data_IF_924851734887
#
_entry.id   IF_924851734887
#
_cell.length_a   1.000
_cell.length_b   1.000
_cell.length_c   1.000
_cell.angle_alpha   90.00
_cell.angle_beta   90.00
_cell.angle_gamma   90.00
#
_symmetry.space_group_name_H-M   'P 1'
#
loop_
_entity.id
_entity.type
_entity.pdbx_description
1 polymer ?
#
# COMPACT_ATOMS: atom_id res chain seq x y z
N UNK A 1 -20.97 -16.11 -27.60
CA UNK A 1 -22.42 -16.18 -26.88
C UNK A 1 -22.15 -15.59 -25.19
N UNK A 2 -23.46 -15.08 -25.25
CA UNK A 2 -22.77 -14.19 -23.52
C UNK A 2 -23.78 -15.31 -23.03
N UNK A 3 -22.76 -16.01 -21.76
CA UNK A 3 -23.56 -16.80 -20.89
C UNK A 3 -23.95 -15.86 -19.42
N UNK A 4 -25.34 -15.89 -19.65
CA UNK A 4 -26.04 -14.39 -18.81
C UNK A 4 -25.91 -15.31 -17.48
N UNK A 5 -25.75 -14.54 -16.13
CA UNK A 5 -25.51 -14.77 -14.76
C UNK A 5 -26.91 -14.74 -13.85
N UNK A 6 -26.88 -16.44 -13.87
CA UNK A 6 -28.53 -16.57 -12.86
C UNK A 6 -27.87 -17.01 -11.60
N UNK A 7 -27.01 -16.26 -11.16
CA UNK A 7 -26.96 -16.32 -9.50
C UNK A 7 -27.49 -15.73 -8.38
N UNK A 8 -28.62 -16.04 -8.18
CA UNK A 8 -29.34 -15.64 -6.82
C UNK A 8 -28.99 -15.66 -5.56
N UNK A 9 -28.27 -15.57 -4.54
CA UNK A 9 -27.76 -16.35 -3.55
C UNK A 9 -29.31 -15.99 -2.69
N UNK A 10 -30.40 -15.44 -2.80
CA UNK A 10 -31.67 -15.15 -1.34
C UNK A 10 -32.74 -16.51 -1.80
N UNK A 11 -32.56 -17.55 -2.92
CA UNK A 11 -33.26 -18.82 -3.16
C UNK A 11 -32.97 -20.33 -2.16
N UNK A 12 -32.30 -20.28 -0.97
CA UNK A 12 -32.76 -21.53 -0.48
C UNK A 12 -32.56 -21.06 1.16
N UNK A 13 -33.25 -21.18 1.84
CA UNK A 13 -33.31 -21.12 3.42
C UNK A 13 -35.22 -21.30 3.83
N UNK A 14 -35.38 -22.72 4.36
CA UNK A 14 -36.54 -22.63 4.81
C UNK A 14 -36.22 -24.13 5.37
N UNK A 15 -35.60 -23.44 6.84
CA UNK A 15 -35.28 -24.61 7.94
C UNK A 15 -36.64 -24.90 9.00
N UNK A 16 -36.88 -26.16 8.68
CA UNK A 16 -38.34 -26.43 9.64
C UNK A 16 -37.16 -26.99 11.12
N UNK A 17 -37.91 -25.89 12.04
CA UNK A 17 -37.57 -26.34 13.77
C UNK A 17 -38.47 -26.55 14.47
N UNK A 18 -38.21 -28.15 14.74
CA UNK A 18 -38.87 -28.57 15.67
C UNK A 18 -38.29 -28.64 16.84
N UNK A 19 -39.09 -27.16 17.94
CA UNK A 19 -38.96 -26.95 19.27
C UNK A 19 -39.37 -28.08 19.97
N UNK A 20 -38.32 -28.40 20.72
CA UNK A 20 -38.61 -29.15 22.20
C UNK A 20 -38.51 -28.58 23.51
N UNK A 21 -39.94 -28.25 24.09
CA UNK A 21 -40.42 -27.86 25.21
C UNK A 21 -40.54 -28.84 26.32
N UNK A 22 -40.72 -28.65 27.02
CA UNK A 22 -40.01 -29.58 28.78
C UNK A 22 -41.03 -29.84 29.77
N UNK A 23 -40.38 -29.56 31.00
CA UNK A 23 -41.41 -30.07 32.40
C UNK A 23 -41.23 -31.57 32.72
N UNK A 24 -40.73 -32.13 33.51
CA UNK A 24 -41.13 -31.51 35.01
C UNK A 24 -40.37 -32.92 36.47
N UNK A 25 -39.56 -32.32 37.44
CA UNK A 25 -39.86 -32.95 38.86
C UNK A 25 -39.86 -34.03 38.91
N UNK A 26 -39.48 -35.02 39.59
CA UNK A 26 -39.93 -35.57 40.85
C UNK A 26 -38.98 -36.80 41.59
N UNK A 27 -38.92 -36.79 42.85
CA UNK A 27 -38.24 -37.74 43.58
C UNK A 27 -37.66 -38.94 43.69
N UNK A 28 -36.71 -39.76 44.51
CA UNK A 28 -36.29 -40.76 45.01
C UNK A 28 -35.81 -41.99 44.69
N UNK A 29 -35.48 -42.24 46.04
CA UNK A 29 -34.26 -43.66 46.38
C UNK A 29 -33.20 -44.06 44.66
N UNK A 30 -31.71 -44.43 45.94
CA UNK A 30 -30.71 -45.52 45.43
C UNK A 30 -31.55 -47.27 45.85
N UNK A 31 -31.12 -47.91 44.47
CA UNK A 31 -30.09 -49.14 45.23
C UNK A 31 -28.96 -49.25 44.45
N UNK A 32 -27.64 -49.46 44.64
CA UNK A 32 -26.24 -50.56 45.05
C UNK A 32 -26.54 -51.27 43.28
N UNK A 33 -25.09 -51.29 42.92
CA UNK A 33 -23.98 -52.26 42.52
C UNK A 33 -24.21 -53.37 41.36
N UNK A 34 -23.56 -52.88 40.42
CA UNK A 34 -22.74 -54.07 39.63
C UNK A 34 -21.83 -53.90 38.52
N UNK A 35 -20.66 -53.87 38.44
CA UNK A 35 -20.11 -54.13 37.14
C UNK A 35 -20.33 -55.66 36.33
N UNK A 36 -19.94 -55.62 34.98
CA UNK A 36 -19.01 -56.84 35.42
C UNK A 36 -18.14 -56.43 33.48
N UNK A 37 -16.67 -56.64 33.91
CA UNK A 37 -15.69 -57.32 33.19
C UNK A 37 -15.47 -57.07 31.41
N UNK A 38 -14.86 -56.50 30.97
CA UNK A 38 -14.13 -56.22 29.81
C UNK A 38 -13.87 -57.75 29.07
N UNK A 39 -14.30 -57.93 28.10
CA UNK A 39 -14.08 -59.51 27.55
C UNK A 39 -13.50 -58.92 25.58
N UNK A 40 -12.31 -58.58 25.74
CA UNK A 40 -11.20 -58.38 24.00
C UNK A 40 -11.50 -59.51 23.25
N UNK A 41 -12.81 -59.09 22.93
CA UNK A 41 -12.67 -59.71 21.05
C UNK A 41 -12.40 -58.94 20.03
N UNK A 42 -11.29 -59.93 19.74
CA UNK A 42 -10.25 -59.81 18.20
C UNK A 42 -11.07 -59.14 17.19
N UNK A 43 -11.22 -57.86 16.53
CA UNK A 43 -11.98 -57.59 15.63
C UNK A 43 -11.54 -58.04 14.20
N UNK A 44 -11.98 -58.71 13.06
CA UNK A 44 -11.90 -59.12 12.30
C UNK A 44 -11.65 -58.13 11.00
N UNK A 45 -10.52 -57.68 10.30
CA UNK A 45 -10.57 -57.16 9.13
C UNK A 45 -11.94 -56.68 8.53
N UNK A 46 -12.22 -55.59 8.06
CA UNK A 46 -13.35 -55.42 7.51
C UNK A 46 -12.66 -55.63 5.75
N UNK A 47 -13.04 -56.28 4.92
CA UNK A 47 -13.05 -55.75 3.63
C UNK A 47 -12.79 -54.96 2.82
N UNK A 48 -12.20 -54.52 1.63
CA UNK A 48 -12.25 -53.62 0.73
C UNK A 48 -13.47 -52.97 0.12
N UNK A 49 -13.81 -51.77 0.62
CA UNK A 49 -15.07 -51.54 0.16
C UNK A 49 -15.19 -49.93 0.23
N UNK A 50 -15.84 -49.11 -0.79
CA UNK A 50 -16.31 -47.81 -0.79
C UNK A 50 -15.19 -46.73 -0.54
N UNK A 51 -14.48 -46.13 -1.57
CA UNK A 51 -14.01 -44.70 -1.58
C UNK A 51 -14.79 -43.76 -0.59
N UNK A 52 -14.56 -43.77 0.58
CA UNK A 52 -14.77 -42.63 1.40
C UNK A 52 -14.18 -41.33 0.88
N UNK A 53 -14.52 -40.15 -0.32
CA UNK A 53 -14.36 -39.28 -0.53
C UNK A 53 -13.96 -38.02 1.15
N UNK A 54 -12.98 -39.04 1.63
CA UNK A 54 -12.96 -37.50 2.93
C UNK A 54 -12.21 -36.70 2.70
N UNK A 55 -12.67 -35.59 2.53
CA UNK A 55 -11.51 -34.33 2.58
C UNK A 55 -10.64 -34.72 3.90
N UNK A 56 -9.91 -35.63 4.28
CA UNK A 56 -8.68 -35.80 4.90
C UNK A 56 -7.58 -35.22 4.77
N UNK A 57 -7.41 -33.29 4.83
CA UNK A 57 -6.46 -33.04 5.34
C UNK A 57 -6.94 -31.31 5.46
N UNK A 58 -7.96 -31.39 4.67
CA UNK A 58 -8.67 -29.94 5.00
C UNK A 58 -8.54 -29.57 6.65
N UNK A 59 -7.99 -28.66 7.47
CA UNK A 59 -8.53 -28.25 8.57
C UNK A 59 -10.00 -27.85 8.86
N UNK A 60 -11.37 -28.60 9.47
CA UNK A 60 -12.77 -27.81 9.98
C UNK A 60 -12.07 -26.30 10.33
N UNK A 61 -12.83 -25.31 9.34
CA UNK A 61 -12.29 -23.81 9.08
C UNK A 61 -13.48 -23.62 10.36
N UNK A 62 -13.12 -23.29 11.57
CA UNK A 62 -14.30 -22.89 12.54
C UNK A 62 -14.16 -21.54 11.90
N UNK A 63 -15.14 -20.87 11.43
CA UNK A 63 -16.02 -19.34 11.40
C UNK A 63 -14.69 -18.28 11.42
N UNK A 64 -14.09 -18.19 12.22
CA UNK A 64 -12.83 -16.93 12.48
C UNK A 64 -12.31 -16.82 11.54
N UNK A 65 -11.77 -17.50 10.10
CA UNK A 65 -11.24 -17.68 8.87
C UNK A 65 -11.76 -16.46 8.58
N UNK A 66 -12.73 -16.49 7.92
CA UNK A 66 -13.88 -16.26 7.28
C UNK A 66 -13.99 -14.34 7.41
N UNK A 67 -13.47 -13.98 8.01
CA UNK A 67 -13.58 -12.26 8.18
C UNK A 67 -12.11 -11.95 7.87
N UNK A 68 -11.45 -12.37 7.24
CA UNK A 68 -10.11 -11.67 6.50
C UNK A 68 -9.90 -12.33 5.61
N UNK A 69 -9.47 -11.40 4.08
CA UNK A 69 -9.75 -12.04 2.70
C UNK A 69 -8.27 -12.49 2.88
N UNK A 70 -8.55 -13.78 2.68
CA UNK A 70 -7.58 -14.78 1.80
C UNK A 70 -8.27 -15.84 0.87
N UNK A 71 -7.13 -15.95 -0.32
CA UNK A 71 -7.41 -16.85 -1.11
C UNK A 71 -6.54 -18.89 -0.94
N UNK A 72 -7.36 -19.44 -1.14
CA UNK A 72 -7.06 -21.16 -0.88
C UNK A 72 -7.05 -21.52 -2.42
N UNK A 73 -6.00 -22.15 -3.18
CA UNK A 73 -6.61 -22.94 -4.39
C UNK A 73 -6.35 -24.58 -3.56
N UNK A 74 -7.22 -25.47 -4.50
CA UNK A 74 -7.11 -27.15 -3.71
C UNK A 74 -6.08 -27.41 -5.37
N UNK A 75 -5.11 -28.27 -4.28
CA UNK A 75 -4.32 -29.18 -5.37
C UNK A 75 -4.67 -30.56 -5.24
N UNK A 76 -5.75 -30.77 -5.24
CA UNK A 76 -6.20 -32.22 -4.59
C UNK A 76 -5.68 -32.87 -5.96
N UNK A 77 -5.33 -34.50 -5.73
CA UNK A 77 -4.98 -35.52 -6.72
C UNK A 77 -3.49 -34.93 -7.62
N UNK A 78 -3.04 -33.94 -7.79
CA UNK A 78 -1.60 -33.57 -8.35
C UNK A 78 -0.43 -33.67 -8.15
N UNK A 79 0.33 -34.01 -9.12
CA UNK A 79 1.44 -34.52 -9.17
C UNK A 79 2.49 -33.52 -8.43
N UNK A 80 2.18 -31.88 -8.67
CA UNK A 80 2.72 -30.93 -7.74
C UNK A 80 2.30 -30.93 -6.59
N UNK A 81 2.84 -30.43 -5.43
CA UNK A 81 2.37 -30.68 -4.20
C UNK A 81 1.80 -28.43 -4.10
N UNK A 82 1.05 -28.99 -2.56
CA UNK A 82 0.30 -27.69 -3.02
C UNK A 82 0.91 -26.50 -2.49
N UNK A 83 1.92 -26.66 -2.13
CA UNK A 83 3.21 -25.11 -1.79
C UNK A 83 3.48 -24.47 -3.35
N UNK A 84 3.69 -25.35 -4.26
CA UNK A 84 3.98 -24.97 -5.57
C UNK A 84 2.38 -24.21 -6.03
N UNK A 85 1.41 -24.90 -6.66
CA UNK A 85 0.21 -24.15 -6.97
C UNK A 85 -0.21 -23.18 -6.00
N UNK A 86 -0.03 -22.75 -4.68
CA UNK A 86 -0.18 -21.81 -3.83
C UNK A 86 0.74 -20.50 -4.24
N UNK A 87 2.31 -21.18 -4.51
CA UNK A 87 3.18 -20.34 -4.86
C UNK A 87 3.20 -19.41 -6.46
N UNK A 88 2.66 -20.43 -7.34
CA UNK A 88 2.17 -20.54 -8.99
C UNK A 88 1.17 -18.94 -9.31
N UNK A 89 -0.31 -19.60 -7.70
CA UNK A 89 -1.26 -18.66 -8.26
C UNK A 89 -1.31 -17.22 -7.49
N UNK A 90 -0.16 -17.37 -6.19
CA UNK A 90 0.54 -15.84 -6.18
C UNK A 90 1.35 -15.27 -6.48
N UNK A 91 2.04 -15.94 -7.49
CA UNK A 91 3.03 -15.45 -8.77
C UNK A 91 2.02 -14.59 -9.95
N UNK A 92 1.04 -15.69 -10.11
CA UNK A 92 0.21 -14.86 -11.44
C UNK A 92 -1.02 -13.50 -11.01
N UNK A 93 -0.95 -13.77 -9.96
CA UNK A 93 -2.12 -12.66 -9.27
C UNK A 93 -0.76 -11.54 -8.43
N UNK A 94 0.37 -11.42 -8.13
CA UNK A 94 1.33 -10.08 -7.46
C UNK A 94 1.03 -9.80 -9.08
N UNK A 95 1.80 -10.29 -10.07
CA UNK A 95 2.39 -10.08 -11.24
C UNK A 95 1.26 -9.09 -12.07
N UNK A 96 0.21 -9.73 -12.45
CA UNK A 96 -1.24 -8.80 -12.99
C UNK A 96 -2.21 -7.95 -11.87
N UNK A 97 -2.01 -8.28 -10.60
CA UNK A 97 -2.47 -7.36 -9.70
C UNK A 97 -1.49 -6.25 -9.45
N UNK A 98 -0.24 -6.09 -9.55
CA UNK A 98 0.41 -4.78 -9.59
C UNK A 98 0.35 -4.08 -11.22
N UNK A 99 -0.03 -4.76 -11.92
CA UNK A 99 0.02 -4.05 -13.31
C UNK A 99 -1.44 -3.14 -13.03
N UNK A 100 -2.48 -4.39 -13.07
CA UNK A 100 -3.71 -3.67 -13.09
C UNK A 100 -4.77 -4.48 -12.11
N UNK A 101 -5.47 -3.88 -10.95
CA UNK A 101 -5.72 -5.03 -10.16
C UNK A 101 -7.06 -4.88 -10.21
N UNK A 102 -8.01 -4.02 -11.14
CA UNK A 102 -9.52 -4.45 -11.70
C UNK A 102 -9.78 -5.58 -12.72
N UNK A 103 -8.09 -6.20 -13.35
CA UNK A 103 -8.26 -7.27 -14.22
C UNK A 103 -9.50 -8.66 -13.76
N UNK A 104 -10.18 -8.78 -14.26
CA UNK A 104 -10.27 -10.47 -14.23
C UNK A 104 -8.74 -11.69 -14.61
N UNK A 105 -9.03 -12.31 -13.30
CA UNK A 105 -7.53 -13.03 -13.40
C UNK A 105 -8.10 -14.54 -14.15
N UNK A 106 -9.25 -14.49 -14.32
CA UNK A 106 -9.66 -15.69 -15.19
C UNK A 106 -9.17 -15.75 -16.43
N UNK A 107 -9.11 -17.13 -16.85
CA UNK A 107 -8.48 -17.67 -17.65
C UNK A 107 -6.74 -17.85 -17.94
N UNK A 108 -6.20 -16.88 -16.93
CA UNK A 108 -4.31 -17.12 -16.84
C UNK A 108 -4.09 -18.39 -16.21
N UNK A 109 -3.10 -18.84 -17.59
CA UNK A 109 -2.51 -19.81 -17.25
C UNK A 109 -0.99 -19.36 -15.76
N UNK A 110 -1.53 -20.87 -15.01
CA UNK A 110 -0.62 -21.43 -13.69
C UNK A 110 0.38 -22.17 -14.92
N UNK A 111 2.08 -21.56 -14.14
CA UNK A 111 3.14 -21.78 -14.87
C UNK A 111 3.90 -22.81 -13.73
N UNK A 112 4.50 -23.62 -14.08
CA UNK A 112 5.42 -24.91 -13.10
C UNK A 112 4.04 -25.52 -12.49
N UNK A 113 2.65 -25.87 -12.68
CA UNK A 113 2.11 -26.91 -11.74
C UNK A 113 1.33 -27.62 -13.05
N UNK A 114 1.44 -28.77 -12.67
CA UNK A 114 1.03 -30.13 -13.39
C UNK A 114 -0.42 -30.33 -13.39
N UNK A 115 -1.08 -30.57 -14.03
CA UNK A 115 -2.58 -31.42 -13.92
C UNK A 115 -2.51 -32.11 -13.31
N UNK A 116 -4.36 -32.48 -12.22
CA UNK A 116 -4.47 -33.62 -12.55
C UNK A 116 -4.78 -34.53 -13.06
N UNK A 117 -4.90 -36.17 -12.57
CA UNK A 117 -5.48 -36.94 -13.26
C UNK A 117 -7.01 -36.81 -13.71
N UNK A 118 -7.46 -37.02 -14.90
CA UNK A 118 -8.72 -36.64 -15.38
C UNK A 118 -9.87 -37.56 -14.90
N UNK A 119 -9.73 -38.50 -13.48
CA UNK A 119 -10.35 -38.62 -12.67
C UNK A 119 -10.73 -38.42 -11.02
N UNK A 120 -10.04 -37.38 -10.88
CA UNK A 120 -9.19 -36.84 -10.29
C UNK A 120 -10.30 -34.83 -10.30
N UNK A 121 -10.13 -34.46 -11.21
CA UNK A 121 -10.85 -33.14 -11.71
C UNK A 121 -12.03 -33.07 -11.01
N UNK A 122 -12.08 -32.15 -10.48
CA UNK A 122 -13.60 -31.53 -9.92
C UNK A 122 -14.61 -31.15 -10.96
N UNK A 123 -15.54 -31.79 -11.19
CA UNK A 123 -16.63 -31.40 -12.12
C UNK A 123 -17.30 -29.87 -11.52
N UNK A 124 -18.05 -29.04 -12.55
CA UNK A 124 -18.63 -28.16 -12.40
C UNK A 124 -19.48 -28.04 -10.92
N UNK A 125 -20.35 -28.32 -10.45
CA UNK A 125 -20.92 -28.76 -9.24
C UNK A 125 -20.08 -28.94 -8.04
N UNK A 126 -19.05 -29.54 -8.12
CA UNK A 126 -18.26 -29.52 -6.99
C UNK A 126 -17.32 -28.77 -6.95
N UNK A 127 -16.97 -27.98 -8.27
CA UNK A 127 -16.32 -26.87 -7.90
C UNK A 127 -17.44 -25.25 -7.34
N UNK A 128 -18.73 -25.44 -7.81
CA UNK A 128 -19.33 -24.85 -7.58
C UNK A 128 -19.57 -24.97 -5.66
N UNK A 129 -19.53 -25.70 -5.47
CA UNK A 129 -19.54 -26.35 -3.71
C UNK A 129 -17.90 -25.64 -3.17
N UNK A 130 -17.10 -26.07 -3.76
CA UNK A 130 -15.89 -25.42 -3.54
C UNK A 130 -15.78 -24.03 -3.34
N UNK A 131 -16.79 -23.26 -3.90
CA UNK A 131 -16.59 -21.35 -4.09
C UNK A 131 -17.57 -21.15 -3.28
N UNK A 132 -18.64 -21.91 -2.42
CA UNK A 132 -19.35 -21.35 -1.30
C UNK A 132 -18.40 -21.64 -0.39
N UNK A 133 -17.48 -22.78 -0.43
CA UNK A 133 -16.87 -23.02 0.88
C UNK A 133 -16.10 -22.35 0.83
N UNK A 134 -15.84 -20.96 0.11
CA UNK A 134 -14.89 -19.82 0.09
C UNK A 134 -13.19 -20.52 -0.77
N UNK A 135 -13.52 -21.81 -1.36
CA UNK A 135 -11.77 -22.53 -1.86
C UNK A 135 -11.91 -21.64 -3.32
N UNK A 136 -11.10 -21.38 -3.94
CA UNK A 136 -10.83 -20.62 -5.33
C UNK A 136 -10.48 -21.76 -6.67
N UNK A 137 -10.96 -21.78 -7.28
CA UNK A 137 -11.30 -22.73 -8.20
C UNK A 137 -9.98 -22.54 -9.62
N UNK A 138 -9.66 -23.69 -9.87
CA UNK A 138 -8.87 -24.48 -11.60
C UNK A 138 -9.73 -24.62 -12.31
N UNK A 139 -9.34 -24.77 -13.74
CA UNK A 139 -10.29 -25.56 -14.72
C UNK A 139 -8.65 -25.95 -15.83
N UNK A 140 -8.85 -27.26 -16.26
CA UNK A 140 -8.19 -27.64 -17.11
C UNK A 140 -7.80 -28.22 -18.45
N UNK A 141 -7.30 -27.37 -19.15
CA UNK A 141 -7.29 -27.69 -20.71
C UNK A 141 -6.92 -28.97 -21.20
N UNK A 142 -7.21 -29.27 -22.59
CA UNK A 142 -7.05 -30.25 -23.26
C UNK A 142 -5.55 -30.73 -23.29
N UNK A 143 -5.02 -29.54 -23.23
CA UNK A 143 -3.55 -29.81 -22.99
C UNK A 143 -2.76 -29.70 -21.72
N UNK A 144 -3.38 -30.69 -20.67
CA UNK A 144 -2.83 -30.51 -19.43
C UNK A 144 -2.56 -29.40 -18.94
N UNK A 145 -2.60 -27.99 -19.33
CA UNK A 145 -2.78 -26.54 -18.86
C UNK A 145 -3.57 -26.38 -17.69
N UNK A 146 -2.77 -25.64 -16.74
CA UNK A 146 -4.09 -25.35 -15.59
C UNK A 146 -4.36 -24.11 -15.88
N UNK A 147 -5.50 -23.35 -15.38
CA UNK A 147 -5.84 -22.22 -15.72
C UNK A 147 -6.72 -21.87 -14.41
N UNK A 148 -6.81 -20.73 -14.02
CA UNK A 148 -7.42 -19.60 -13.01
C UNK A 148 -9.18 -20.01 -13.71
N UNK A 149 -9.52 -20.35 -12.95
CA UNK A 149 -11.18 -20.39 -13.41
C UNK A 149 -12.09 -19.43 -12.41
N UNK A 150 -11.42 -19.19 -11.07
CA UNK A 150 -12.42 -17.73 -10.49
C UNK A 150 -11.62 -18.18 -8.74
N UNK A 151 -10.63 -16.85 -8.48
CA UNK A 151 -10.16 -16.54 -7.77
C UNK A 151 -10.92 -15.93 -6.28
N UNK A 152 -11.50 -16.09 -5.45
CA UNK A 152 -12.37 -15.86 -3.98
C UNK A 152 -11.43 -15.86 -2.86
N UNK A 153 -11.76 -14.97 -2.69
CA UNK A 153 -11.43 -14.89 -1.02
C UNK A 153 -12.47 -15.88 0.54
N UNK A 154 -11.57 -16.11 1.46
CA UNK A 154 -12.48 -16.63 2.49
C UNK A 154 -13.77 -15.68 3.25
N UNK A 155 -13.58 -14.57 2.61
CA UNK A 155 -14.66 -13.26 3.27
C UNK A 155 -15.84 -13.84 3.23
N UNK A 156 -16.45 -13.96 4.16
CA UNK A 156 -18.30 -14.53 3.66
C UNK A 156 -18.94 -13.46 5.14
N UNK A 157 -18.23 -13.04 6.17
CA UNK A 157 -19.10 -12.47 7.40
C UNK A 157 -18.28 -10.96 7.42
N UNK A 158 -19.13 -10.39 7.38
CA UNK A 158 -18.46 -8.92 8.28
C UNK A 158 -18.47 -8.72 9.89
N UNK A 159 -17.75 -7.44 9.95
CA UNK A 159 -17.08 -7.44 11.33
C UNK A 159 -18.67 -7.59 12.35
N UNK A 160 -19.76 -7.15 12.23
CA UNK A 160 -20.88 -7.59 12.64
C UNK A 160 -21.70 -8.77 12.43
N UNK A 161 -21.20 -9.61 12.04
CA UNK A 161 -21.18 -10.72 12.39
C UNK A 161 -22.40 -11.78 10.88
N UNK A 162 -22.58 -10.67 10.31
CA UNK A 162 -23.48 -10.67 9.08
C UNK A 162 -23.02 -11.24 7.75
N UNK A 163 -23.61 -11.50 6.79
CA UNK A 163 -23.26 -12.89 5.66
C UNK A 163 -23.13 -11.28 4.65
N UNK A 164 -21.66 -11.30 4.13
CA UNK A 164 -21.62 -10.38 3.23
C UNK A 164 -20.71 -10.45 2.28
N UNK A 165 -21.08 -10.32 1.14
CA UNK A 165 -20.35 -10.74 -0.36
C UNK A 165 -19.27 -9.62 -0.82
N UNK A 166 -19.33 -8.66 -0.50
CA UNK A 166 -18.40 -6.87 -0.76
C UNK A 166 -17.38 -7.46 -1.43
N UNK A 167 -16.77 -8.21 -0.13
CA UNK A 167 -14.95 -9.08 -0.31
C UNK A 167 -14.51 -10.21 -1.16
N UNK A 168 -16.04 -10.77 -1.84
CA UNK A 168 -15.74 -12.27 -2.04
C UNK A 168 -14.87 -12.46 -3.29
N UNK A 169 -14.79 -11.56 -4.49
CA UNK A 169 -13.83 -11.99 -5.05
C UNK A 169 -12.89 -11.16 -5.07
N UNK A 170 -11.33 -11.22 -5.62
CA UNK A 170 -9.98 -11.43 -4.87
C UNK A 170 -9.79 -9.69 -5.73
N UNK A 171 -10.23 -9.14 -6.78
CA UNK A 171 -10.20 -8.23 -7.50
C UNK A 171 -10.90 -6.92 -6.81
N UNK A 172 -11.59 -7.13 -6.12
CA UNK A 172 -12.49 -5.93 -4.85
C UNK A 172 -11.46 -5.53 -4.04
N UNK A 173 -10.88 -6.12 -2.90
CA UNK A 173 -9.74 -5.72 -2.02
C UNK A 173 -8.41 -5.31 -2.52
N UNK A 174 -7.64 -6.00 -3.66
CA UNK A 174 -6.76 -5.60 -4.55
C UNK A 174 -7.20 -4.07 -4.83
N UNK A 175 -8.21 -3.71 -5.54
CA UNK A 175 -8.65 -2.44 -6.42
C UNK A 175 -8.81 -1.26 -5.20
N UNK A 176 -9.21 -2.30 -3.86
CA UNK A 176 -9.54 -0.81 -3.03
C UNK A 176 -7.98 -0.60 -2.31
N UNK A 177 -7.42 -1.19 -2.22
CA UNK A 177 -5.63 -1.66 -1.81
C UNK A 177 -5.23 -0.53 -2.45
N UNK A 178 -5.23 -0.71 -3.63
CA UNK A 178 -4.27 0.40 -4.89
C UNK A 178 -4.95 1.87 -4.51
N UNK A 179 -6.49 1.74 -4.62
CA UNK A 179 -6.75 3.56 -4.04
C UNK A 179 -6.45 4.04 -2.84
N UNK A 180 -6.37 2.79 -1.77
CA UNK A 180 -5.81 2.85 -0.72
C UNK A 180 -4.27 3.83 -0.67
N UNK A 181 -3.52 2.91 -1.00
CA UNK A 181 -1.85 3.14 -1.56
C UNK A 181 -2.29 4.10 -1.60
N UNK A 182 -2.42 4.88 -2.90
CA UNK A 182 -2.59 6.03 -3.62
C UNK A 182 -2.80 7.18 -2.35
N UNK A 183 -4.07 7.19 -2.01
CA UNK A 183 -4.83 7.77 -1.12
C UNK A 183 -3.54 8.54 0.09
N UNK A 184 -3.10 7.31 0.76
CA UNK A 184 -1.68 7.07 1.86
C UNK A 184 -0.90 7.89 1.14
N UNK A 185 -0.26 8.08 -0.14
CA UNK A 185 0.50 8.76 -0.42
C UNK A 185 0.14 10.08 -0.65
N UNK A 186 -0.55 10.68 -1.73
CA UNK A 186 -1.21 11.52 -1.53
C UNK A 186 -0.81 12.41 -0.05
N UNK A 187 -1.52 11.91 1.06
CA UNK A 187 -1.60 12.47 2.64
C UNK A 187 -0.50 12.86 2.77
N UNK A 188 0.95 11.89 2.71
CA UNK A 188 2.01 11.81 3.00
C UNK A 188 2.78 12.83 2.26
N UNK A 189 2.65 13.42 0.73
CA UNK A 189 3.42 14.03 0.09
C UNK A 189 2.52 15.79 0.31
N UNK A 190 1.58 15.80 0.63
CA UNK A 190 0.40 16.78 1.27
C UNK A 190 1.19 17.56 2.21
N UNK A 191 1.42 16.19 3.75
CA UNK A 191 1.34 16.98 4.53
C UNK A 191 3.08 17.36 4.80
N UNK A 192 4.03 17.13 3.59
CA UNK A 192 5.52 17.14 3.74
C UNK A 192 5.30 18.42 3.28
N UNK A 193 4.58 19.17 2.31
CA UNK A 193 4.79 20.36 1.18
C UNK A 193 3.94 21.47 2.28
N UNK A 194 2.75 20.71 3.12
CA UNK A 194 2.61 22.07 3.83
C UNK A 194 3.41 22.25 5.49
N UNK A 195 4.10 21.41 5.75
CA UNK A 195 4.99 21.35 7.11
C UNK A 195 6.54 21.97 6.33
N UNK A 196 6.86 22.14 4.83
CA UNK A 196 8.07 23.41 4.09
C UNK A 196 7.12 24.12 4.02
N UNK A 197 6.11 24.52 3.65
CA UNK A 197 5.17 26.18 3.78
C UNK A 197 5.61 26.36 5.22
N UNK A 198 5.48 25.90 6.16
CA UNK A 198 5.19 26.41 7.75
C UNK A 198 6.39 26.70 8.12
N UNK A 199 7.45 26.01 7.43
CA UNK A 199 8.75 26.44 7.93
C UNK A 199 9.56 27.32 7.24
N UNK A 200 9.19 27.83 6.16
CA UNK A 200 9.72 28.92 5.31
C UNK A 200 9.46 30.23 5.84
N UNK A 201 8.62 30.54 7.44
CA UNK A 201 9.22 31.69 7.57
C UNK A 201 10.87 31.81 8.59
N UNK A 202 10.62 30.71 9.50
CA UNK A 202 11.66 30.46 10.05
C UNK A 202 13.20 30.13 9.59
N UNK A 203 13.50 29.98 8.24
CA UNK A 203 14.45 29.60 7.43
C UNK A 203 15.06 31.13 7.79
N UNK A 204 16.41 31.07 8.19
CA UNK A 204 17.17 32.52 7.53
C UNK A 204 18.44 32.40 6.22
N UNK A 205 18.09 33.40 5.72
CA UNK A 205 18.86 33.13 4.33
C UNK A 205 19.68 34.24 4.05
N UNK A 206 20.81 33.49 3.96
CA UNK A 206 22.06 34.46 3.86
C UNK A 206 21.77 35.67 2.84
N UNK A 207 20.83 35.61 1.22
CA UNK A 207 21.23 36.38 0.58
C UNK A 207 20.05 36.39 -0.03
N UNK A 208 19.20 37.48 -1.27
CA UNK A 208 18.34 37.82 -1.04
C UNK A 208 17.70 36.24 -2.37
N UNK A 209 18.50 36.09 -3.48
CA UNK A 209 18.61 35.27 -4.27
C UNK A 209 18.01 33.91 -3.61
N UNK A 210 18.65 33.07 -2.69
CA UNK A 210 18.36 31.96 -1.80
C UNK A 210 17.02 32.04 -1.71
N UNK A 211 16.30 32.93 -1.17
CA UNK A 211 15.06 33.58 -0.77
C UNK A 211 14.28 33.05 -1.59
N UNK A 212 14.59 33.33 -2.64
CA UNK A 212 13.95 33.23 -4.02
C UNK A 212 13.45 32.17 -4.49
N UNK A 213 14.94 31.12 -4.96
CA UNK A 213 14.75 29.67 -4.99
C UNK A 213 14.12 29.10 -4.38
N UNK A 214 13.90 29.31 -2.77
CA UNK A 214 13.43 28.82 -1.69
C UNK A 214 11.83 28.67 -2.06
N UNK A 215 11.58 30.06 -2.17
CA UNK A 215 10.09 30.45 -2.93
C UNK A 215 9.39 29.99 -3.75
N UNK A 216 10.16 29.73 -5.05
CA UNK A 216 10.59 29.13 -5.92
C UNK A 216 9.83 27.75 -5.85
N UNK A 217 11.13 27.49 -5.45
CA UNK A 217 10.90 25.68 -5.44
C UNK A 217 9.33 25.22 -4.27
N UNK A 218 8.94 26.17 -3.67
CA UNK A 218 7.77 25.55 -2.73
C UNK A 218 6.76 26.04 -3.61
N UNK A 219 6.88 26.61 -4.49
CA UNK A 219 5.88 27.10 -5.54
C UNK A 219 5.67 25.89 -6.52
N UNK A 220 6.59 25.38 -6.92
CA UNK A 220 6.32 24.45 -7.60
C UNK A 220 6.17 23.14 -7.20
N UNK A 221 5.91 22.72 -6.01
CA UNK A 221 5.62 21.90 -5.11
C UNK A 221 4.08 21.79 -5.24
N UNK A 222 3.65 23.11 -4.56
CA UNK A 222 2.56 23.55 -4.49
C UNK A 222 1.84 23.47 -5.53
N UNK A 223 2.06 23.95 -6.70
CA UNK A 223 1.97 23.90 -8.36
C UNK A 223 1.36 22.53 -8.72
N UNK A 224 1.79 21.97 -8.42
CA UNK A 224 2.04 20.13 -8.75
C UNK A 224 1.12 19.12 -8.10
N UNK A 225 0.85 20.07 -6.86
CA UNK A 225 -0.35 19.36 -5.90
C UNK A 225 -1.76 19.89 -6.17
N UNK A 226 -1.89 21.30 -6.81
CA UNK A 226 -2.69 21.79 -7.32
C UNK A 226 -3.28 21.42 -8.49
N UNK A 227 -2.39 20.83 -9.65
CA UNK A 227 -2.69 20.10 -10.59
C UNK A 227 -3.44 18.94 -10.49
N UNK A 228 -3.01 17.94 -9.11
CA UNK A 228 -3.46 16.69 -9.05
C UNK A 228 -4.58 16.81 -8.40
N UNK A 229 -5.25 18.04 -7.83
CA UNK A 229 -6.37 17.96 -7.15
C UNK A 229 -7.77 18.82 -7.84
N UNK A 230 -6.87 19.15 -9.16
CA UNK A 230 -7.80 19.90 -10.04
C UNK A 230 -8.27 18.85 -11.08
N UNK A 231 -7.47 17.41 -11.12
CA UNK A 231 -7.77 16.23 -12.07
C UNK A 231 -9.15 15.33 -11.03
N UNK A 232 -8.26 15.52 -9.59
CA UNK A 232 -9.47 14.81 -8.58
C UNK A 232 -10.73 15.55 -8.70
N UNK A 233 -10.87 17.19 -9.32
CA UNK A 233 -11.98 17.87 -8.65
C UNK A 233 -12.40 17.75 -7.67
N UNK A 234 -11.34 18.40 -6.47
CA UNK A 234 -11.16 18.72 -4.94
C UNK A 234 -11.04 20.14 -4.96
N UNK A 235 -12.16 21.11 -5.61
CA UNK A 235 -11.88 22.29 -5.54
C UNK A 235 -11.68 23.13 -4.28
N UNK A 236 -11.90 22.20 -3.09
CA UNK A 236 -11.43 22.89 -1.68
C UNK A 236 -10.20 22.54 -1.17
N UNK A 237 -9.10 21.68 -1.89
CA UNK A 237 -8.04 21.27 -1.49
C UNK A 237 -7.45 22.25 -2.62
N UNK A 238 -7.68 22.69 -3.92
CA UNK A 238 -7.09 23.60 -4.90
C UNK A 238 -6.77 25.23 -4.30
N UNK A 239 -8.23 25.18 -3.39
CA UNK A 239 -8.25 26.78 -3.60
C UNK A 239 -7.42 26.96 -1.72
N UNK A 240 -7.58 26.09 -0.84
CA UNK A 240 -6.79 25.71 0.27
C UNK A 240 -4.99 26.18 0.03
N UNK A 241 -4.92 25.75 -1.19
CA UNK A 241 -3.00 25.40 -2.07
C UNK A 241 -2.54 26.79 -2.27
N UNK A 242 -4.05 27.34 -3.32
CA UNK A 242 -3.77 28.64 -4.02
C UNK A 242 -3.56 29.27 -2.82
N UNK A 243 -3.99 29.02 -1.61
CA UNK A 243 -3.79 30.84 -0.56
C UNK A 243 -2.73 30.35 0.21
N UNK A 244 -2.38 28.90 0.12
CA UNK A 244 -0.98 28.58 1.20
C UNK A 244 0.10 29.34 0.20
N UNK A 245 0.67 28.84 -1.11
CA UNK A 245 1.20 29.55 -2.30
C UNK A 245 1.48 31.40 -2.59
N UNK A 246 0.09 31.91 -2.03
CA UNK A 246 -0.21 33.12 -2.27
C UNK A 246 0.38 33.89 -0.62
N UNK A 247 0.27 33.49 0.09
CA UNK A 247 1.00 33.70 1.73
C UNK A 247 2.47 33.13 1.47
N UNK A 248 3.23 32.14 0.68
CA UNK A 248 4.47 31.95 1.04
C UNK A 248 5.01 32.89 0.04
N UNK A 249 4.58 33.35 -1.09
CA UNK A 249 4.92 34.07 -2.16
C UNK A 249 5.25 35.46 -1.11
N UNK A 250 4.10 36.26 -0.24
CA UNK A 250 3.98 37.62 -0.24
C UNK A 250 4.83 37.49 1.41
N UNK A 251 5.17 36.23 2.34
CA UNK A 251 6.33 36.64 3.16
C UNK A 251 7.90 36.65 2.42
N UNK A 252 7.97 35.63 1.30
CA UNK A 252 9.60 35.83 0.86
C UNK A 252 9.31 37.20 0.21
N UNK A 253 8.42 37.53 -0.67
CA UNK A 253 8.42 38.90 -1.38
C UNK A 253 8.89 40.02 -0.04
N UNK A 254 8.56 39.75 0.89
CA UNK A 254 8.33 41.06 1.80
C UNK A 254 9.99 41.20 2.44
N UNK A 255 10.53 39.57 2.59
CA UNK A 255 11.83 39.61 3.11
C UNK A 255 12.89 39.39 2.54
N UNK A 256 12.77 38.44 1.01
CA UNK A 256 14.10 39.09 0.49
C UNK A 256 14.70 40.34 0.16
N UNK A 257 14.20 41.01 -0.28
CA UNK A 257 14.50 42.37 -0.58
C UNK A 257 15.34 43.21 0.62
N UNK A 258 15.38 42.39 1.42
CA UNK A 258 15.70 43.19 2.77
C UNK A 258 17.43 42.32 3.28
N UNK A 259 17.78 41.41 2.92
CA UNK A 259 18.47 40.43 2.41
C UNK A 259 19.11 40.89 1.86
N UNK A 260 20.80 40.37 2.08
CA UNK A 260 21.71 41.00 1.29
C UNK A 260 22.18 40.26 0.00
N UNK A 261 22.46 41.01 -1.02
CA UNK A 261 22.06 40.52 -2.75
C UNK A 261 23.86 40.28 -2.62
N UNK A 262 23.66 38.92 -3.47
CA UNK A 262 24.95 38.13 -3.81
C UNK A 262 25.19 38.91 -5.16
N UNK A 263 26.51 39.48 -5.58
CA UNK A 263 27.20 40.21 -6.65
C UNK A 263 28.53 39.41 -6.88
N UNK A 264 29.09 39.47 -7.79
CA UNK A 264 30.43 39.34 -8.50
C UNK A 264 31.32 40.53 -8.79
N UNK A 265 32.03 40.40 -8.01
CA UNK A 265 33.37 40.79 -8.25
C UNK A 265 34.87 40.86 -8.61
N UNK A 266 35.59 41.55 -9.40
CA UNK A 266 36.28 41.14 -9.31
C UNK A 266 37.46 41.54 -9.46
N UNK A 267 38.99 41.00 -8.19
CA UNK A 267 39.93 41.70 -7.92
C UNK A 267 40.81 42.01 -9.30
N UNK A 268 41.29 43.39 -9.34
CA UNK A 268 42.37 44.05 -10.45
C UNK A 268 43.68 43.31 -10.48
N UNK A 269 43.93 43.27 -9.17
CA UNK A 269 45.28 42.41 -8.67
C UNK A 269 45.49 41.89 -7.79
N UNK A 270 46.42 40.58 -7.53
CA UNK A 270 46.84 40.02 -6.60
C UNK A 270 46.73 40.80 -5.48
N UNK A 271 45.70 40.21 -4.17
CA UNK A 271 46.03 40.97 -2.82
C UNK A 271 45.35 40.40 -1.56
N UNK A 272 45.66 40.92 -0.25
CA UNK A 272 44.78 39.93 0.87
C UNK A 272 43.41 40.05 0.87
N UNK A 273 42.67 39.04 1.76
CA UNK A 273 40.91 39.54 1.39
C UNK A 273 40.51 40.19 2.21
N UNK A 274 41.69 40.70 3.48
CA UNK A 274 41.24 42.27 4.08
C UNK A 274 41.22 43.23 3.43
N UNK A 275 42.15 43.38 2.60
CA UNK A 275 42.48 44.37 1.58
C UNK A 275 41.53 44.43 0.26
N UNK A 276 41.04 43.45 0.33
CA UNK A 276 39.65 43.49 -1.17
C UNK A 276 38.50 43.77 -0.11
N UNK A 277 38.49 43.61 1.18
CA UNK A 277 36.63 43.66 1.92
C UNK A 277 36.83 45.57 2.40
N UNK A 278 38.45 45.59 2.75
CA UNK A 278 38.12 47.41 3.65
C UNK A 278 37.91 48.52 1.57
N UNK A 279 38.03 47.50 0.68
CA UNK A 279 37.84 48.08 -0.29
C UNK A 279 36.36 48.14 -0.37
N UNK A 280 36.01 47.16 -0.83
CA UNK A 280 34.78 46.64 -1.12
C UNK A 280 33.88 47.46 -0.01
N UNK A 281 33.71 47.13 0.86
CA UNK A 281 32.87 47.70 2.26
C UNK A 281 33.08 48.47 2.77
N UNK A 282 34.41 49.42 3.12
CA UNK A 282 34.60 50.49 4.18
C UNK A 282 35.06 49.14 5.85
N UNK A 283 35.28 48.26 5.35
CA UNK A 283 35.49 47.12 6.92
C UNK A 283 36.35 46.31 6.54
N UNK A 284 37.57 45.58 7.09
CA UNK A 284 38.42 45.44 7.26
C UNK A 284 38.16 43.61 7.76
N UNK A 285 37.44 43.86 8.67
CA UNK A 285 36.57 42.62 9.35
C UNK A 285 35.71 41.71 8.35
N UNK A 286 35.27 41.60 7.87
CA UNK A 286 34.81 41.09 6.71
C UNK A 286 35.79 40.20 5.82
N UNK A 287 37.06 40.18 5.59
CA UNK A 287 37.78 39.75 4.50
C UNK A 287 37.85 37.83 5.22
N UNK A 288 37.74 37.55 6.64
CA UNK A 288 36.78 36.02 6.37
C UNK A 288 36.19 35.45 6.09
N UNK A 289 35.17 36.70 5.57
CA UNK A 289 33.36 35.88 5.31
C UNK A 289 33.79 35.65 3.45
N UNK A 290 34.47 36.52 2.75
CA UNK A 290 35.14 36.59 1.24
C UNK A 290 35.97 35.19 1.41
N UNK A 291 36.62 35.30 2.28
CA UNK A 291 37.72 34.03 1.96
C UNK A 291 36.52 32.57 1.84
N UNK A 292 36.12 32.51 3.39
CA UNK A 292 34.90 31.67 3.02
C UNK A 292 34.50 31.21 2.19
N UNK A 293 33.45 32.27 1.58
CA UNK A 293 32.80 32.21 0.62
C UNK A 293 33.39 31.51 -0.92
N UNK A 294 34.39 32.13 -1.16
CA UNK A 294 35.04 31.99 -2.50
C UNK A 294 36.30 30.42 -2.63
N UNK A 295 35.84 30.31 -0.89
CA UNK A 295 36.90 29.03 -0.60
C UNK A 295 38.61 29.20 -1.20
N UNK A 296 38.95 30.40 -0.96
CA UNK A 296 40.78 31.04 -1.34
C UNK A 296 41.14 29.58 0.06
N UNK A 297 42.25 29.54 -0.92
CA UNK A 297 43.08 28.52 -0.22
C UNK A 297 43.76 29.26 0.69
N UNK A 298 44.04 30.51 0.98
CA UNK A 298 44.84 31.39 1.84
C UNK A 298 44.25 32.39 1.86
N UNK A 299 43.45 33.21 3.31
CA UNK A 299 43.43 34.81 3.03
C UNK A 299 43.64 35.84 2.51
N UNK A 300 45.39 35.44 2.82
CA UNK A 300 46.45 36.28 2.39
C UNK A 300 46.60 36.74 0.73
N UNK A 301 45.55 36.17 0.30
CA UNK A 301 45.65 35.42 -1.49
C UNK A 301 44.98 35.39 -2.18
N UNK A 302 44.00 36.32 -2.51
CA UNK A 302 43.31 36.66 -3.56
C UNK A 302 43.51 36.99 -4.83
N UNK A 303 43.63 36.19 -5.85
CA UNK A 303 44.02 36.41 -7.14
C UNK A 303 43.43 37.12 -8.36
N UNK A 304 44.47 37.92 -8.51
CA UNK A 304 43.88 39.12 -9.37
C UNK A 304 43.35 38.36 -11.17
N UNK A 305 42.33 38.74 -11.12
CA UNK A 305 41.80 38.58 -12.40
C UNK A 305 40.16 37.38 -12.04
N UNK A 306 40.02 36.95 -11.27
CA UNK A 306 39.29 36.20 -11.02
C UNK A 306 37.99 36.37 -10.40
N UNK A 307 36.69 36.41 -10.59
CA UNK A 307 35.36 36.85 -9.91
C UNK A 307 35.47 36.18 -9.06
N UNK A 308 34.75 36.87 -7.70
CA UNK A 308 34.40 36.78 -6.41
C UNK A 308 33.00 36.94 -6.06
N UNK A 309 32.59 35.74 -5.44
CA UNK A 309 30.93 36.22 -4.94
C UNK A 309 31.27 37.16 -3.54
N UNK A 310 30.42 38.08 -3.73
CA UNK A 310 30.52 39.15 -2.16
C UNK A 310 29.10 39.35 -2.19
N UNK A 311 28.98 39.79 -1.01
CA UNK A 311 27.74 40.05 0.13
C UNK A 311 27.69 41.93 -0.37
N UNK A 312 26.56 42.24 -0.82
CA UNK A 312 26.30 43.49 -0.35
C UNK A 312 24.67 43.59 0.50
N UNK A 313 24.62 44.69 1.35
CA UNK A 313 23.71 45.25 1.42
C UNK A 313 23.65 44.30 2.43
N UNK A 314 23.85 44.35 3.94
CA UNK A 314 23.39 44.08 5.20
C UNK A 314 23.08 45.14 5.59
N UNK A 315 22.21 45.96 5.78
CA UNK A 315 21.37 46.86 6.12
C UNK A 315 21.88 47.04 7.80
N UNK A 316 22.82 48.22 8.19
CA UNK A 316 22.74 48.33 9.45
C UNK A 316 24.29 48.56 9.46
N UNK A 317 25.05 50.20 9.01
CA UNK A 317 26.07 50.16 9.41
C UNK A 317 26.95 51.31 7.98
N UNK A 318 25.85 52.48 8.73
CA UNK A 318 26.49 53.70 7.87
C UNK A 318 27.99 54.15 7.79
N UNK A 319 28.05 54.51 6.55
CA UNK A 319 29.29 56.01 5.91
C UNK A 319 28.63 56.67 5.08
#
# INVERSE_FOLDING_TARGET
MPFQSNWDPSRTCRRSSRSRTGRNTSSASRPTRREPSASRSRARSPSRGRKERTCSSAPSPRTRLRSRPSSAAPAFGSPTPTYEWAAAVAGVVSYYGNIDPARPFQTLTLKGVMAPKQEDRFTLQENNLLLFDGISTHLVEAGGVVHVQRLITTYTVNAQGAEDISYLDVNTPLTRQSANQAALVSLVRRTAIIETARLAPTVDFAYSQEAFDHRDAIGDLLDAEMDAASTTGDDSMFTAFRSLRAAVVKDLNGRAPKLARLIEVTANVTEPALVTAYRLYGDASRGDEIAARNRLRHPGFVPGGVGLEVLTGRGGGNV
#
